data_IF_433037018201
#
_entry.id   IF_433037018201
#
_cell.length_a   1.000
_cell.length_b   1.000
_cell.length_c   1.000
_cell.angle_alpha   90.00
_cell.angle_beta   90.00
_cell.angle_gamma   90.00
#
_symmetry.space_group_name_H-M   'P 1'
#
loop_
_entity.id
_entity.type
_entity.pdbx_description
1 polymer ?
#
# COMPACT_ATOMS: atom_id res chain seq x y z
N UNK A 1 12.72 -5.40 -6.88
CA UNK A 1 11.56 -5.27 -5.85
C UNK A 1 10.55 -5.60 -7.05
N UNK A 2 9.36 -5.82 -7.09
CA UNK A 2 8.24 -5.22 -8.08
C UNK A 2 7.90 -3.69 -7.58
N UNK A 3 7.98 -2.24 -8.39
CA UNK A 3 7.89 -1.01 -7.46
C UNK A 3 6.51 -0.71 -6.71
N UNK A 4 5.77 -1.57 -7.21
CA UNK A 4 4.28 -1.77 -6.48
C UNK A 4 4.75 -2.44 -4.95
N UNK A 5 4.87 -3.93 -4.78
CA UNK A 5 5.40 -4.31 -3.53
C UNK A 5 6.27 -3.13 -2.82
N UNK A 6 7.40 -2.53 -3.23
CA UNK A 6 8.32 -1.66 -2.85
C UNK A 6 7.19 0.11 -2.01
N UNK A 7 5.95 0.22 -2.55
CA UNK A 7 5.11 1.37 -2.79
C UNK A 7 4.17 0.80 -1.25
N UNK A 8 4.11 -0.59 -0.99
CA UNK A 8 3.33 -1.04 -0.41
C UNK A 8 3.68 -1.41 1.12
N UNK A 9 5.55 -1.58 1.11
CA UNK A 9 5.71 -1.25 2.28
C UNK A 9 5.93 -0.43 2.76
N UNK A 10 6.51 0.70 1.86
CA UNK A 10 6.35 2.47 2.41
C UNK A 10 4.57 2.68 3.12
N UNK A 11 3.75 1.94 2.39
CA UNK A 11 2.42 2.24 2.99
C UNK A 11 1.70 1.72 4.26
N UNK A 12 2.80 0.42 4.45
CA UNK A 12 2.76 -0.41 5.75
C UNK A 12 3.53 0.18 6.63
N UNK A 13 4.86 1.06 6.72
CA UNK A 13 5.19 1.48 7.39
C UNK A 13 4.73 2.90 7.96
N UNK A 14 3.88 3.76 7.15
CA UNK A 14 3.19 4.84 7.11
C UNK A 14 1.80 4.78 8.15
N UNK A 15 1.28 3.59 7.98
CA UNK A 15 0.15 2.93 8.86
C UNK A 15 0.68 2.75 9.99
N UNK A 16 2.15 1.82 10.58
CA UNK A 16 3.00 1.83 11.93
C UNK A 16 3.03 3.27 12.09
N UNK A 17 3.04 4.10 11.69
CA UNK A 17 3.55 5.42 11.88
C UNK A 17 2.46 6.79 12.31
N UNK A 18 1.29 5.56 12.17
CA UNK A 18 0.31 6.33 12.41
C UNK A 18 0.18 7.59 11.42
N UNK A 19 0.52 7.60 10.25
CA UNK A 19 0.45 8.68 9.38
C UNK A 19 -0.77 8.23 8.20
N UNK A 20 -1.67 9.45 8.09
CA UNK A 20 -2.84 9.17 7.04
C UNK A 20 -2.65 8.62 6.00
N UNK A 21 -3.70 8.35 5.47
CA UNK A 21 -3.30 7.36 4.22
C UNK A 21 -3.59 8.66 2.64
N UNK A 22 -3.72 9.67 3.42
CA UNK A 22 -4.06 10.78 2.50
C UNK A 22 -2.59 11.35 2.21
N UNK A 23 -1.85 11.70 3.64
CA UNK A 23 -0.45 12.22 3.51
C UNK A 23 0.45 11.12 3.08
N UNK A 24 0.60 9.96 3.58
CA UNK A 24 1.35 8.53 3.01
C UNK A 24 1.16 8.56 1.26
N UNK A 25 0.59 8.82 0.92
CA UNK A 25 -0.22 8.94 -0.66
C UNK A 25 0.74 9.94 -0.93
N UNK A 26 1.13 11.30 -0.16
CA UNK A 26 1.69 12.47 -0.93
C UNK A 26 3.31 12.37 -0.86
N UNK A 27 3.34 11.40 0.23
CA UNK A 27 4.90 11.12 0.50
C UNK A 27 5.45 9.98 -0.78
N UNK A 28 4.31 8.70 -1.10
CA UNK A 28 4.48 8.10 -2.44
C UNK A 28 4.67 8.97 -3.69
N UNK A 29 3.39 10.00 -3.92
CA UNK A 29 3.70 11.00 -5.00
C UNK A 29 5.23 11.52 -5.52
N UNK A 30 5.84 11.86 -4.16
CA UNK A 30 7.06 12.43 -4.13
C UNK A 30 8.16 11.88 -4.87
N UNK A 31 8.10 10.21 -3.72
CA UNK A 31 9.44 9.72 -3.96
C UNK A 31 9.00 8.95 -5.34
N UNK A 32 8.11 8.71 -6.00
CA UNK A 32 7.74 7.39 -7.29
C UNK A 32 7.13 8.25 -8.65
N UNK A 33 6.29 9.41 -8.59
CA UNK A 33 6.12 10.33 -9.18
C UNK A 33 5.04 9.66 -10.41
N UNK A 34 4.98 9.68 -11.28
CA UNK A 34 3.96 8.77 -12.26
C UNK A 34 3.85 7.29 -12.21
N UNK A 35 5.16 6.78 -11.38
CA UNK A 35 4.61 4.85 -10.92
C UNK A 35 4.21 4.98 -9.08
N UNK A 36 3.46 6.01 -9.43
CA UNK A 36 3.13 6.27 -7.66
C UNK A 36 1.24 4.90 -8.11
N UNK A 37 1.35 4.50 -7.24
CA UNK A 37 0.29 3.17 -6.82
C UNK A 37 -1.49 4.19 -7.01
N UNK A 38 -1.94 3.63 -7.80
CA UNK A 38 -3.22 4.26 -7.80
C UNK A 38 -3.75 4.79 -6.33
N UNK A 39 -4.57 6.24 -6.45
CA UNK A 39 -5.48 6.53 -5.31
C UNK A 39 -6.47 4.89 -4.77
N UNK A 40 -6.85 4.45 -5.18
CA UNK A 40 -8.07 3.15 -4.80
C UNK A 40 -7.09 2.11 -4.29
N UNK A 41 -5.91 1.51 -4.94
CA UNK A 41 -4.70 0.52 -4.62
C UNK A 41 -4.06 1.58 -3.16
N UNK A 42 -3.94 2.51 -2.88
CA UNK A 42 -3.45 2.99 -1.96
C UNK A 42 -4.39 2.66 -0.57
N UNK A 43 -5.38 3.25 -0.80
CA UNK A 43 -6.66 3.17 0.66
C UNK A 43 -6.78 1.72 0.49
N UNK A 44 -7.03 0.87 -0.68
CA UNK A 44 -7.65 -0.78 -0.18
C UNK A 44 -6.49 -1.56 0.50
N UNK A 45 -5.28 -0.93 0.39
CA UNK A 45 -4.06 -1.39 0.82
C UNK A 45 -4.05 -0.85 2.52
N UNK A 46 -3.93 0.57 2.35
CA UNK A 46 -3.69 1.54 3.85
C UNK A 46 -4.52 0.93 4.99
N UNK A 47 -5.70 0.72 4.72
CA UNK A 47 -7.23 -0.01 5.42
C UNK A 47 -6.62 -1.49 5.39
N UNK A 48 -6.45 -2.27 4.50
CA UNK A 48 -6.03 -3.95 4.85
C UNK A 48 -5.01 -4.04 5.84
N UNK A 49 -4.20 -2.77 5.99
CA UNK A 49 -2.72 -3.29 6.99
C UNK A 49 -3.19 -2.59 8.56
N UNK A 50 -4.62 -1.66 8.45
CA UNK A 50 -5.08 -1.34 9.43
C UNK A 50 -5.46 -2.07 10.33
N UNK A 51 -6.46 -2.67 9.55
CA UNK A 51 -7.00 -3.95 10.00
C UNK A 51 -6.19 -4.95 10.09
N UNK A 52 -5.13 -5.60 10.27
CA UNK A 52 -4.08 -6.31 10.77
C UNK A 52 -3.30 -6.99 9.63
N UNK A 53 -3.23 -6.44 8.34
CA UNK A 53 -2.97 -7.67 6.78
C UNK A 53 -1.37 -6.94 6.99
N UNK A 54 -0.61 -8.36 7.85
CA UNK A 54 1.25 -8.32 7.49
C UNK A 54 1.56 -8.54 6.19
N UNK A 55 1.09 -9.18 4.96
CA UNK A 55 1.68 -9.79 3.97
C UNK A 55 1.29 -8.33 2.79
N UNK A 56 2.44 -8.15 2.25
CA UNK A 56 2.89 -6.84 1.19
C UNK A 56 2.25 -7.54 -1.03
N UNK A 57 2.46 -8.93 -0.67
CA UNK A 57 2.31 -9.61 -1.87
C UNK A 57 0.49 -9.34 -1.72
N UNK A 58 0.00 -9.50 -3.36
CA UNK A 58 -1.24 -9.99 -3.67
C UNK A 58 -1.77 -11.44 -2.86
N UNK A 59 -2.95 -11.56 -1.84
CA UNK A 59 -3.57 -12.65 -1.20
C UNK A 59 -3.80 -13.47 -2.46
N UNK A 60 -3.28 -14.76 -2.73
CA UNK A 60 -3.28 -15.80 -4.00
C UNK A 60 -5.27 -15.50 -4.17
N UNK A 61 -5.37 -14.87 -4.91
CA UNK A 61 -7.52 -15.12 -5.40
C UNK A 61 -7.70 -16.43 -5.43
N UNK A 62 -8.20 -17.31 -4.16
CA UNK A 62 -8.36 -18.28 -4.31
C UNK A 62 -9.93 -18.46 -5.52
N UNK A 63 -9.01 -18.52 -6.81
CA UNK A 63 -9.83 -18.97 -7.22
C UNK A 63 -10.06 -20.84 -7.69
N UNK A 64 -11.19 -21.17 -6.98
CA UNK A 64 -11.20 -22.65 -7.21
C UNK A 64 -12.04 -23.64 -6.09
N UNK A 65 -13.60 -23.07 -5.73
CA UNK A 65 -14.24 -24.36 -6.65
C UNK A 65 -15.08 -23.53 -7.68
#
# INVERSE_FOLDING_TARGET
>A
MDKNVEQRHCLKFCVLSEISCAEARKMLQKAYGPATISKTRAYEWYKAFKDGREIVDDLHRSGLN
#
